data_IF_273545682324
#
_entry.id   IF_273545682324
#
_cell.length_a   1.000
_cell.length_b   1.000
_cell.length_c   1.000
_cell.angle_alpha   90.00
_cell.angle_beta   90.00
_cell.angle_gamma   90.00
#
_symmetry.space_group_name_H-M   'P 1'
#
loop_
_entity.id
_entity.type
_entity.pdbx_description
1 polymer ?
#
# COMPACT_ATOMS: atom_id res chain seq x y z
N UNK A 1 5.66 -6.49 0.91
CA UNK A 1 4.05 -6.33 0.05
C UNK A 1 4.17 -4.96 -0.63
N UNK A 2 3.66 -4.96 -1.98
CA UNK A 2 3.89 -3.59 -3.15
C UNK A 2 2.58 -3.43 -2.57
N UNK A 3 2.16 -2.01 -2.45
CA UNK A 3 0.49 -1.41 -2.37
C UNK A 3 0.43 -0.50 -3.58
N UNK A 4 -0.67 -0.16 -4.16
CA UNK A 4 -1.10 1.10 -5.19
C UNK A 4 -2.41 1.55 -4.83
N UNK A 5 -2.57 2.63 -5.17
CA UNK A 5 -4.05 3.32 -4.93
C UNK A 5 -4.67 3.46 -6.11
N UNK A 6 -5.53 2.52 -6.13
CA UNK A 6 -6.53 2.76 -7.66
C UNK A 6 -7.16 3.58 -7.91
N UNK A 7 -7.20 4.39 -9.09
CA UNK A 7 -7.50 5.57 -9.94
C UNK A 7 -6.75 6.77 -9.40
N UNK A 8 -5.82 6.07 -8.49
CA UNK A 8 -5.30 7.78 -8.10
C UNK A 8 -5.30 9.36 -9.13
N UNK A 9 -4.83 8.57 -10.59
CA UNK A 9 -5.18 9.90 -11.28
C UNK A 9 -6.69 10.76 -11.58
N UNK A 10 -7.73 10.05 -11.20
CA UNK A 10 -8.60 10.63 -11.13
C UNK A 10 -9.03 11.40 -9.77
N UNK A 11 -8.21 11.31 -9.20
CA UNK A 11 -8.31 12.08 -7.80
C UNK A 11 -7.35 13.63 -8.09
N UNK A 12 -6.44 12.87 -8.50
CA UNK A 12 -5.68 14.26 -9.14
C UNK A 12 -6.42 15.25 -10.17
N UNK A 13 -7.13 14.58 -11.17
CA UNK A 13 -7.64 15.12 -12.28
C UNK A 13 -8.81 15.71 -11.52
N UNK A 14 -9.78 15.20 -10.59
CA UNK A 14 -10.97 15.99 -9.57
C UNK A 14 -10.68 16.88 -9.25
N UNK A 15 -10.10 16.68 -8.13
CA UNK A 15 -9.25 17.81 -6.75
C UNK A 15 -8.26 18.40 -6.76
N UNK A 16 -7.75 18.34 -8.12
CA UNK A 16 -5.89 18.95 -8.08
C UNK A 16 -4.80 17.99 -7.08
N UNK A 17 -3.53 18.63 -7.65
CA UNK A 17 -2.60 17.81 -6.86
C UNK A 17 -2.22 18.03 -5.60
N UNK A 18 -2.83 19.07 -5.13
CA UNK A 18 -2.56 19.39 -3.73
C UNK A 18 -3.41 18.41 -2.97
N UNK A 19 -4.86 18.12 -3.02
CA UNK A 19 -5.50 17.00 -2.39
C UNK A 19 -4.90 15.38 -2.84
N UNK A 20 -4.32 15.24 -4.01
CA UNK A 20 -3.38 14.10 -4.26
C UNK A 20 -2.35 13.98 -3.45
N UNK A 21 -1.80 15.07 -2.87
CA UNK A 21 -0.65 15.30 -2.04
C UNK A 21 -0.72 14.89 -0.67
N UNK A 22 -2.09 15.24 -0.15
CA UNK A 22 -2.61 14.93 1.00
C UNK A 22 -3.27 13.71 1.15
N UNK A 23 -4.10 12.69 0.39
CA UNK A 23 -4.24 11.62 0.24
C UNK A 23 -2.88 10.69 0.12
N UNK A 24 -1.81 10.82 -0.73
CA UNK A 24 -0.70 10.19 -0.32
C UNK A 24 0.01 9.82 1.05
N UNK A 25 -0.14 10.73 1.75
CA UNK A 25 0.52 11.16 3.13
C UNK A 25 -0.62 10.68 4.06
N UNK A 26 -1.94 10.77 3.91
CA UNK A 26 -2.58 9.92 4.78
C UNK A 26 -2.73 8.65 4.46
N UNK A 27 -2.78 7.99 3.27
CA UNK A 27 -2.85 6.63 3.32
C UNK A 27 -1.28 6.06 3.42
N UNK A 28 -0.33 6.51 3.40
CA UNK A 28 0.77 6.48 4.06
C UNK A 28 1.09 6.36 5.83
N UNK A 29 0.44 7.31 6.23
CA UNK A 29 -0.07 7.49 7.58
C UNK A 29 -0.83 6.06 7.77
N UNK A 30 -2.12 5.92 7.33
CA UNK A 30 -3.18 4.78 8.11
C UNK A 30 -2.29 3.82 7.34
N UNK A 31 -1.59 3.42 7.01
CA UNK A 31 -0.92 1.87 6.49
C UNK A 31 0.80 2.13 7.84
N UNK A 32 1.16 3.27 8.21
CA UNK A 32 1.98 2.73 9.07
C UNK A 32 1.73 3.14 10.52
N UNK A 33 0.29 3.25 10.91
CA UNK A 33 -0.48 2.87 11.64
C UNK A 33 -0.68 1.56 12.46
N UNK A 34 -0.77 1.27 11.43
CA UNK A 34 -0.83 -0.49 10.89
C UNK A 34 -0.10 -1.69 11.42
N UNK A 35 1.26 -0.66 11.37
CA UNK A 35 2.64 -1.62 11.00
C UNK A 35 3.21 -1.24 12.62
N UNK A 36 4.29 -2.32 13.15
CA UNK A 36 5.41 -2.80 14.18
C UNK A 36 6.41 -1.81 14.05
N UNK A 37 6.96 -1.72 14.46
CA UNK A 37 8.18 -1.02 15.11
C UNK A 37 9.60 -2.20 14.10
N UNK A 38 9.25 -3.25 13.96
CA UNK A 38 9.75 -4.41 12.80
C UNK A 38 9.46 -4.07 11.31
N UNK A 39 8.45 -3.78 11.45
CA UNK A 39 8.06 -3.40 9.96
C UNK A 39 8.57 -2.27 9.11
N UNK A 40 8.56 -2.37 7.47
CA UNK A 40 8.67 -0.92 7.04
C UNK A 40 7.75 -0.32 5.99
N UNK A 41 7.71 0.93 5.24
CA UNK A 41 6.43 1.24 4.38
C UNK A 41 8.15 2.50 4.03
N UNK A 42 7.85 1.87 2.47
CA UNK A 42 8.29 2.85 1.97
C UNK A 42 7.86 3.53 0.51
N UNK A 43 7.72 4.62 0.53
CA UNK A 43 7.21 5.47 -0.96
C UNK A 43 8.22 4.91 -2.17
N UNK A 44 7.69 4.17 -3.46
CA UNK A 44 8.40 3.26 -4.52
C UNK A 44 7.77 4.89 -5.54
N UNK A 45 7.20 5.03 -6.10
CA UNK A 45 7.17 5.82 -6.75
C UNK A 45 5.79 6.10 -6.99
N UNK A 46 5.28 7.65 -7.53
CA UNK A 46 3.69 8.34 -7.66
C UNK A 46 3.07 7.43 -6.45
N UNK A 47 1.86 7.05 -6.74
CA UNK A 47 0.75 6.04 -5.90
C UNK A 47 1.32 4.81 -5.20
N UNK A 48 2.56 4.39 -5.11
CA UNK A 48 2.49 3.37 -4.72
C UNK A 48 3.66 2.73 -3.52
N UNK A 49 3.45 1.75 -3.07
CA UNK A 49 4.04 1.73 -1.92
C UNK A 49 4.96 0.30 -1.19
N UNK A 50 5.66 0.01 -1.11
CA UNK A 50 6.40 -1.04 -0.37
C UNK A 50 6.68 -1.20 1.07
N UNK A 51 5.71 -2.26 1.85
CA UNK A 51 6.24 -2.57 2.73
C UNK A 51 6.86 -3.85 3.34
N UNK A 52 7.82 -3.47 4.00
CA UNK A 52 9.07 -4.84 4.22
C UNK A 52 8.45 -5.30 5.74
N UNK A 53 7.84 -6.77 5.41
CA UNK A 53 7.58 -7.49 6.79
C UNK A 53 8.46 -8.23 6.92
N UNK A 54 9.38 -8.22 8.00
CA UNK A 54 10.31 -9.23 8.64
C UNK A 54 9.75 -10.08 9.72
N UNK A 55 8.54 -9.61 10.31
CA UNK A 55 7.91 -10.32 11.07
C UNK A 55 6.70 -11.74 10.44
N UNK A 56 6.39 -11.15 9.35
CA UNK A 56 5.42 -12.39 8.88
C UNK A 56 6.21 -13.88 8.65
N UNK A 57 5.67 -14.73 9.73
CA UNK A 57 6.10 -16.13 9.20
C UNK A 57 5.40 -17.32 8.20
N UNK A 58 4.07 -16.64 8.37
CA UNK A 58 3.31 -17.46 7.52
C UNK A 58 2.30 -16.51 6.32
N UNK A 59 1.62 -16.61 4.92
CA UNK A 59 0.76 -16.28 4.50
C UNK A 59 -0.41 -15.67 4.82
N UNK A 60 -0.66 -16.44 5.77
CA UNK A 60 -1.81 -15.97 6.84
C UNK A 60 -1.73 -14.54 7.50
N UNK A 61 -0.50 -14.25 7.90
CA UNK A 61 -0.03 -13.53 8.62
C UNK A 61 -0.05 -12.00 7.82
N UNK A 62 0.44 -12.45 6.51
CA UNK A 62 0.33 -11.34 5.31
C UNK A 62 -0.95 -11.35 5.08
N UNK A 63 -1.74 -12.08 4.84
CA UNK A 63 -3.38 -11.64 4.94
C UNK A 63 -3.88 -10.95 5.73
N UNK A 64 -3.43 -11.59 6.87
CA UNK A 64 -4.25 -10.09 8.40
C UNK A 64 -3.63 -8.82 8.23
N UNK A 65 -2.46 -8.36 7.73
CA UNK A 65 -2.30 -7.16 7.66
C UNK A 65 -2.55 -6.67 6.36
N UNK A 66 -2.46 -7.21 5.65
CA UNK A 66 -3.41 -6.73 4.23
C UNK A 66 -4.85 -6.24 4.75
N UNK A 67 -5.59 -7.20 5.29
CA UNK A 67 -7.12 -6.46 6.07
C UNK A 67 -6.77 -5.70 6.68
N UNK A 68 -6.07 -6.03 7.83
CA UNK A 68 -5.87 -4.41 8.84
C UNK A 68 -5.84 -3.24 8.28
N UNK A 69 -4.76 -3.26 7.12
CA UNK A 69 -4.92 -2.28 6.08
C UNK A 69 -6.18 -1.56 5.49
N UNK A 70 -6.28 -2.82 4.74
CA UNK A 70 -7.72 -2.48 3.93
C UNK A 70 -8.61 -1.75 4.90
N UNK A 71 -9.06 -2.32 6.00
CA UNK A 71 -9.84 -1.86 6.86
C UNK A 71 -9.83 -0.45 7.39
N UNK A 72 -8.14 -0.10 7.54
CA UNK A 72 -7.74 1.20 8.42
C UNK A 72 -8.33 2.11 7.35
N UNK A 73 -7.63 2.08 6.01
CA UNK A 73 -8.07 3.04 4.98
C UNK A 73 -9.64 2.84 4.55
N UNK A 74 -10.08 2.60 4.95
CA UNK A 74 -12.08 2.33 4.95
C UNK A 74 -12.49 3.26 5.24
N UNK A 75 -12.26 3.32 7.12
CA UNK A 75 -12.24 4.18 8.01
C UNK A 75 -11.71 5.26 7.57
N UNK A 76 -11.11 5.71 6.88
CA UNK A 76 -10.24 6.93 6.75
C UNK A 76 -11.38 7.46 5.71
N UNK A 77 -11.45 6.95 4.64
CA UNK A 77 -12.57 7.45 3.74
C UNK A 77 -13.71 8.05 4.22
N UNK A 78 -14.23 6.95 5.22
CA UNK A 78 -15.63 7.48 6.01
C UNK A 78 -15.24 8.39 6.89
N UNK A 79 -14.39 8.75 7.49
CA UNK A 79 -14.14 9.64 8.52
C UNK A 79 -14.03 10.87 7.49
N UNK A 80 -13.51 11.01 6.53
CA UNK A 80 -13.15 12.03 5.21
C UNK A 80 -14.44 12.46 4.67
N UNK A 81 -15.37 12.07 5.14
CA UNK A 81 -16.77 12.05 4.38
C UNK A 81 -16.90 11.80 3.06
N UNK A 82 -16.80 10.68 2.60
CA UNK A 82 -16.41 10.25 1.36
C UNK A 82 -15.80 11.11 0.45
N UNK A 83 -14.98 12.14 0.87
CA UNK A 83 -14.93 13.29 -0.56
C UNK A 83 -13.82 12.84 -1.36
N UNK A 84 -12.95 11.49 -1.16
CA UNK A 84 -12.79 10.77 -2.10
C UNK A 84 -12.98 9.47 -1.87
N UNK A 85 -13.05 8.73 -2.62
CA UNK A 85 -13.84 6.86 -2.55
C UNK A 85 -12.28 6.36 -3.87
N UNK A 86 -12.11 5.77 -3.29
CA UNK A 86 -11.06 4.81 -3.72
C UNK A 86 -10.69 3.26 -2.96
N UNK A 87 -9.88 2.38 -3.81
CA UNK A 87 -8.89 1.18 -3.12
C UNK A 87 -7.64 1.13 -3.45
N UNK A 88 -7.53 -0.06 -2.85
CA UNK A 88 -5.93 -0.10 -2.74
C UNK A 88 -5.75 -1.73 -3.30
N UNK A 89 -4.46 -1.54 -4.30
CA UNK A 89 -4.06 -3.11 -4.30
C UNK A 89 -3.21 -3.63 -3.93
N UNK A 90 -3.07 -4.81 -3.26
CA UNK A 90 -1.80 -4.89 -2.28
C UNK A 90 -1.40 -6.76 -3.05
N UNK A 91 0.08 -6.78 -3.63
CA UNK A 91 0.48 -7.78 -4.14
C UNK A 91 1.55 -7.90 -2.62
N UNK A 92 1.40 -9.89 -2.77
CA UNK A 92 2.21 -9.88 -1.53
C UNK A 92 3.23 -11.06 -2.05
N UNK A 93 4.65 -10.76 -1.61
CA UNK A 93 5.49 -12.01 -2.64
C UNK A 93 6.55 -12.26 -1.44
N UNK A 94 7.25 -13.33 -1.27
CA UNK A 94 8.10 -13.57 -0.28
C UNK A 94 9.38 -12.69 -0.15
N UNK A 95 9.42 -12.59 1.04
CA UNK A 95 11.11 -11.59 1.24
C UNK A 95 12.07 -12.48 0.75
N UNK A 96 12.57 -13.61 0.63
CA UNK A 96 13.76 -14.56 -0.15
C UNK A 96 13.87 -13.98 -1.56
N UNK A 97 12.93 -13.73 -2.26
CA UNK A 97 12.61 -13.04 -3.58
C UNK A 97 13.48 -12.00 -3.79
N UNK A 98 13.82 -11.00 -2.79
CA UNK A 98 15.04 -10.28 -2.76
C UNK A 98 15.87 -11.06 -3.10
N UNK A 99 16.94 -12.45 -2.77
CA UNK A 99 17.46 -12.76 -3.16
C UNK A 99 17.81 -13.77 -4.56
N UNK A 100 16.83 -13.65 -5.65
CA UNK A 100 16.76 -13.74 -6.83
C UNK A 100 17.75 -12.48 -7.70
N UNK A 101 17.53 -11.04 -7.14
CA UNK A 101 17.72 -9.77 -7.35
C UNK A 101 17.02 -9.00 -8.11
N UNK A 102 17.23 -7.73 -8.42
CA UNK A 102 16.17 -6.82 -8.69
C UNK A 102 15.02 -7.13 -9.27
N UNK A 103 15.65 -7.60 -10.94
CA UNK A 103 14.83 -7.36 -11.94
C UNK A 103 13.50 -8.06 -11.83
N UNK A 104 13.93 -9.70 -11.46
CA UNK A 104 13.11 -10.90 -10.70
C UNK A 104 12.32 -10.21 -9.56
N UNK A 105 12.48 -9.55 -8.60
CA UNK A 105 11.94 -9.05 -7.80
C UNK A 105 10.97 -7.55 -8.33
N UNK A 106 11.28 -7.16 -9.11
CA UNK A 106 10.68 -6.02 -9.97
C UNK A 106 9.28 -6.48 -10.67
N UNK A 107 9.44 -7.85 -11.69
CA UNK A 107 8.61 -8.83 -12.01
C UNK A 107 7.87 -9.44 -11.63
N UNK A 108 8.01 -10.19 -10.35
CA UNK A 108 6.87 -10.70 -9.36
C UNK A 108 6.07 -9.31 -8.80
N UNK A 109 6.60 -8.52 -7.80
CA UNK A 109 5.86 -7.45 -7.79
C UNK A 109 5.00 -6.62 -8.43
N UNK A 110 5.38 -6.55 -9.62
CA UNK A 110 4.69 -5.83 -11.06
C UNK A 110 3.70 -7.08 -11.28
N UNK A 111 3.55 -8.12 -11.03
CA UNK A 111 2.80 -9.64 -11.15
C UNK A 111 1.62 -9.36 -10.53
N UNK A 112 1.93 -8.74 -8.72
CA UNK A 112 0.71 -9.47 -8.07
C UNK A 112 0.63 -8.52 -7.77
N UNK A 113 0.59 -7.07 -8.02
CA UNK A 113 -0.30 -5.83 -8.02
C UNK A 113 -1.75 -5.83 -9.05
N UNK A 114 -1.68 -7.04 -10.05
CA UNK A 114 -2.46 -7.60 -11.42
C UNK A 114 -3.54 -7.98 -11.23
#
# INVERSE_FOLDING_TARGET
MHVGIDDFGAINSSRGADYGNYILKSVAGCMKECLSDKQRIYHLVADQYVIVDLEASSAEDAVALKEKITDKLHNFIVAENYEAIFSISIGVIDAATFCEGTEECRKKFEFALK
#
